data_IF_532295779387
#
_entry.id   IF_532295779387
#
_cell.length_a   1.000
_cell.length_b   1.000
_cell.length_c   1.000
_cell.angle_alpha   90.00
_cell.angle_beta   90.00
_cell.angle_gamma   90.00
#
_symmetry.space_group_name_H-M   'P 1'
#
loop_
_entity.id
_entity.type
_entity.pdbx_description
1 polymer ?
#
# COMPACT_ATOMS: atom_id res chain seq x y z
N UNK A 1 -2.09 -12.75 -21.29
CA UNK A 1 -2.20 -12.31 -22.20
C UNK A 1 -1.28 -13.81 -22.75
N UNK A 2 0.33 -13.43 -22.66
CA UNK A 2 0.78 -14.59 -23.28
C UNK A 2 0.63 -15.85 -22.43
N UNK A 3 -0.14 -16.26 -21.75
CA UNK A 3 -0.23 -17.85 -21.56
C UNK A 3 -1.38 -17.98 -22.13
N UNK A 4 -2.44 -17.35 -22.13
CA UNK A 4 -3.65 -17.02 -22.87
C UNK A 4 -3.17 -17.96 -24.86
N UNK A 5 -2.20 -16.88 -24.79
CA UNK A 5 -1.85 -17.01 -26.42
C UNK A 5 -0.84 -18.24 -27.00
N UNK A 6 -0.46 -18.83 -25.54
CA UNK A 6 0.79 -20.21 -25.72
C UNK A 6 -0.31 -21.47 -25.74
N UNK A 7 -1.87 -20.96 -24.88
CA UNK A 7 -2.60 -22.35 -24.75
C UNK A 7 -3.16 -22.19 -25.63
N UNK A 8 -3.69 -21.34 -26.72
CA UNK A 8 -4.13 -21.19 -28.18
C UNK A 8 -3.14 -22.06 -29.04
N UNK A 9 -1.95 -21.98 -28.92
CA UNK A 9 -1.06 -22.12 -29.99
C UNK A 9 -0.90 -24.16 -29.64
N UNK A 10 -1.31 -24.66 -28.31
CA UNK A 10 -1.03 -26.05 -28.28
C UNK A 10 -2.15 -26.11 -28.46
N UNK A 11 -3.66 -25.34 -28.55
CA UNK A 11 -4.49 -26.23 -28.78
C UNK A 11 -4.79 -26.49 -30.42
N UNK A 12 -3.95 -25.79 -31.34
CA UNK A 12 -4.24 -25.37 -32.68
C UNK A 12 -2.91 -26.35 -33.30
N UNK A 13 -2.10 -27.19 -32.28
CA UNK A 13 -0.94 -28.17 -32.65
C UNK A 13 -1.98 -29.49 -32.55
N UNK A 14 -2.72 -29.04 -31.16
CA UNK A 14 -3.98 -31.07 -31.17
C UNK A 14 -4.18 -31.08 -32.23
N UNK A 15 -5.00 -29.71 -32.93
CA UNK A 15 -6.18 -29.39 -34.52
C UNK A 15 -5.45 -30.21 -35.22
N UNK A 16 -3.86 -29.90 -35.64
CA UNK A 16 -3.21 -30.53 -36.83
C UNK A 16 -2.44 -31.68 -36.42
N UNK A 17 -2.44 -32.44 -35.34
CA UNK A 17 -1.64 -33.85 -34.92
C UNK A 17 -2.16 -34.93 -34.29
N UNK A 18 -3.22 -34.13 -33.86
CA UNK A 18 -4.16 -35.46 -33.27
C UNK A 18 -3.91 -36.39 -32.28
N UNK A 19 -2.55 -35.04 -31.27
CA UNK A 19 -1.95 -35.70 -30.14
C UNK A 19 -2.42 -35.02 -28.69
N UNK A 20 -2.80 -36.10 -27.66
CA UNK A 20 -3.19 -35.71 -26.68
C UNK A 20 -2.59 -34.85 -25.73
N UNK A 21 -1.20 -34.81 -25.81
CA UNK A 21 -0.01 -34.42 -25.07
C UNK A 21 -0.12 -33.02 -25.36
N UNK A 22 -0.92 -32.29 -26.50
CA UNK A 22 -1.23 -30.87 -26.69
C UNK A 22 -2.36 -30.51 -26.30
N UNK A 23 -3.18 -31.28 -26.26
CA UNK A 23 -4.73 -31.07 -25.72
C UNK A 23 -4.32 -30.84 -24.20
N UNK A 24 -3.70 -31.75 -23.31
CA UNK A 24 -3.71 -31.70 -21.99
C UNK A 24 -2.71 -30.48 -21.61
N UNK A 25 -2.15 -30.30 -22.52
CA UNK A 25 -0.71 -29.12 -22.20
C UNK A 25 -1.84 -27.28 -22.42
N UNK A 26 -2.59 -27.50 -23.53
CA UNK A 26 -3.71 -26.40 -23.43
C UNK A 26 -4.89 -26.24 -22.22
N UNK A 27 -5.02 -27.27 -21.59
CA UNK A 27 -5.85 -27.47 -20.76
C UNK A 27 -4.80 -26.53 -18.72
N UNK A 28 -3.79 -26.98 -18.79
CA UNK A 28 -3.42 -26.70 -18.25
C UNK A 28 -3.18 -25.53 -18.27
N UNK A 29 -2.43 -25.18 -19.20
CA UNK A 29 -2.40 -23.39 -19.64
C UNK A 29 -3.15 -22.30 -19.61
N UNK A 30 -4.59 -22.99 -19.52
CA UNK A 30 -5.43 -21.87 -19.45
C UNK A 30 -6.41 -22.04 -18.26
N UNK A 31 -5.88 -23.25 -17.35
CA UNK A 31 -6.17 -23.40 -16.10
C UNK A 31 -5.27 -22.29 -14.73
N UNK A 32 -3.97 -22.12 -15.29
CA UNK A 32 -3.20 -21.04 -15.08
C UNK A 32 -3.31 -19.51 -15.26
N UNK A 33 -3.84 -19.67 -16.39
CA UNK A 33 -4.28 -18.42 -16.96
C UNK A 33 -5.71 -17.54 -16.12
N UNK A 34 -6.45 -18.61 -15.88
CA UNK A 34 -7.42 -18.15 -15.60
C UNK A 34 -7.26 -17.71 -13.77
N UNK A 35 -6.28 -18.62 -13.42
CA UNK A 35 -5.59 -18.57 -11.87
C UNK A 35 -5.14 -16.81 -11.62
N UNK A 36 -4.13 -16.95 -13.05
CA UNK A 36 -3.55 -15.70 -12.85
C UNK A 36 -4.14 -14.23 -12.76
N UNK A 37 -5.18 -14.38 -13.80
CA UNK A 37 -6.57 -13.12 -14.06
C UNK A 37 -7.32 -13.36 -13.04
N UNK A 38 -7.53 -14.03 -12.20
CA UNK A 38 -8.37 -13.79 -11.13
C UNK A 38 -7.88 -13.27 -10.07
N UNK A 39 -6.19 -13.62 -9.47
CA UNK A 39 -5.77 -12.90 -8.71
C UNK A 39 -5.62 -11.54 -8.92
N UNK A 40 -5.13 -11.17 -10.17
CA UNK A 40 -4.82 -9.82 -10.52
C UNK A 40 -6.20 -8.88 -10.48
N UNK A 41 -7.40 -9.54 -10.75
CA UNK A 41 -8.78 -9.19 -10.50
C UNK A 41 -8.96 -8.64 -9.09
N UNK A 42 -8.85 -9.52 -8.38
CA UNK A 42 -8.39 -9.36 -7.25
C UNK A 42 -7.97 -8.25 -6.69
N UNK A 43 -6.86 -8.48 -7.35
CA UNK A 43 -6.22 -7.25 -6.75
C UNK A 43 -5.93 -5.60 -6.93
N UNK A 44 -6.42 -5.19 -8.05
CA UNK A 44 -7.08 -4.14 -8.86
C UNK A 44 -8.16 -3.42 -7.83
N UNK A 45 -8.86 -4.85 -7.52
CA UNK A 45 -10.22 -4.35 -6.21
C UNK A 45 -9.72 -3.65 -5.07
N UNK A 46 -8.45 -4.17 -4.35
CA UNK A 46 -8.15 -3.65 -3.20
C UNK A 46 -7.50 -2.00 -3.49
N UNK A 47 -8.46 -1.57 -2.67
CA UNK A 47 -7.98 -0.16 -2.34
C UNK A 47 -7.55 0.25 -1.41
N UNK A 48 -5.62 0.33 -1.03
CA UNK A 48 -5.23 0.77 0.15
C UNK A 48 -5.88 1.34 1.15
N UNK A 49 -5.96 1.62 2.20
CA UNK A 49 -6.06 3.02 2.73
C UNK A 49 -5.31 3.83 2.95
N UNK A 50 -5.20 4.77 2.99
CA UNK A 50 -4.30 5.91 2.68
C UNK A 50 -4.02 6.20 4.14
N UNK A 51 -2.67 6.83 4.46
CA UNK A 51 -2.10 7.05 5.81
C UNK A 51 -1.30 8.10 6.01
N UNK A 52 -1.96 9.04 6.62
CA UNK A 52 -0.95 10.18 7.03
C UNK A 52 -0.03 9.91 8.20
N UNK A 53 0.91 10.79 8.15
CA UNK A 53 1.52 10.85 9.31
C UNK A 53 1.17 11.79 10.20
N UNK A 54 1.35 11.93 11.75
CA UNK A 54 0.56 13.49 12.57
C UNK A 54 1.64 13.04 13.54
N UNK A 55 2.57 14.19 13.85
CA UNK A 55 3.28 14.71 15.10
C UNK A 55 2.30 15.59 15.94
N UNK A 56 2.47 15.52 17.04
CA UNK A 56 1.70 15.88 18.15
C UNK A 56 2.98 16.85 18.91
N UNK A 57 2.71 17.79 18.81
CA UNK A 57 3.48 19.01 19.35
C UNK A 57 3.10 19.72 20.89
N UNK A 58 4.21 19.37 21.74
CA UNK A 58 3.60 19.54 23.30
C UNK A 58 4.43 20.96 24.04
N UNK A 59 3.59 21.89 24.67
CA UNK A 59 4.71 22.61 25.36
C UNK A 59 4.80 22.41 27.13
N UNK A 60 5.79 21.74 27.40
CA UNK A 60 6.44 21.08 28.62
C UNK A 60 5.65 22.05 29.84
N UNK A 61 5.77 23.64 29.51
CA UNK A 61 5.42 24.76 30.44
C UNK A 61 3.91 24.93 30.66
N UNK A 62 3.16 24.80 29.92
CA UNK A 62 1.66 25.24 29.90
C UNK A 62 1.01 23.95 29.71
N UNK A 63 1.09 23.26 28.72
CA UNK A 63 0.19 21.83 28.14
C UNK A 63 -0.17 22.41 26.58
N UNK A 64 0.48 23.47 26.39
CA UNK A 64 -0.64 23.61 24.86
C UNK A 64 0.08 22.46 23.67
N UNK A 65 -0.88 22.08 23.08
CA UNK A 65 -0.95 21.14 21.91
C UNK A 65 -1.10 21.54 20.63
N UNK A 66 -0.32 20.60 19.51
CA UNK A 66 -0.32 21.44 17.99
C UNK A 66 -0.08 20.01 17.33
N UNK A 67 -1.21 19.53 16.99
CA UNK A 67 -1.03 18.39 15.75
C UNK A 67 -0.61 18.89 14.44
N UNK A 68 0.06 18.14 14.08
CA UNK A 68 0.49 18.45 12.30
C UNK A 68 1.48 17.67 11.97
N UNK A 69 0.76 17.64 10.08
CA UNK A 69 1.02 16.53 9.48
C UNK A 69 2.31 16.78 9.14
N UNK A 70 3.18 18.01 8.68
CA UNK A 70 3.98 17.96 8.06
C UNK A 70 5.46 17.23 9.19
N UNK A 71 5.59 15.52 8.72
CA UNK A 71 6.36 15.01 9.67
C UNK A 71 8.18 14.60 8.65
N UNK A 72 8.83 15.56 9.10
CA UNK A 72 9.97 15.52 8.43
C UNK A 72 11.05 14.61 8.91
N UNK A 73 11.66 13.22 7.75
CA UNK A 73 12.68 12.68 8.12
C UNK A 73 14.12 13.37 9.33
N UNK A 74 13.89 12.44 10.46
CA UNK A 74 14.78 12.87 11.53
C UNK A 74 14.05 13.89 12.89
N UNK A 75 12.50 13.88 12.64
CA UNK A 75 11.84 14.04 13.94
C UNK A 75 11.73 12.64 14.68
N UNK A 76 11.73 12.58 15.86
CA UNK A 76 11.62 12.07 17.07
C UNK A 76 11.08 12.44 18.62
N UNK A 77 10.96 11.94 19.14
CA UNK A 77 9.75 11.84 20.46
C UNK A 77 11.13 12.76 21.53
N UNK A 78 10.22 13.55 21.94
CA UNK A 78 10.96 14.51 22.49
C UNK A 78 11.98 15.44 22.35
N UNK A 79 11.80 15.58 20.17
CA UNK A 79 12.96 16.34 19.69
C UNK A 79 12.24 18.19 20.10
N UNK A 80 12.58 19.24 20.46
CA UNK A 80 12.55 20.47 20.79
C UNK A 80 12.40 20.88 19.15
N UNK A 81 11.16 21.77 19.07
CA UNK A 81 11.03 22.01 17.85
C UNK A 81 10.70 23.38 18.06
N UNK A 82 11.17 24.56 19.23
CA UNK A 82 10.96 25.75 19.36
C UNK A 82 10.29 26.45 20.41
N UNK A 83 10.17 27.60 20.65
CA UNK A 83 9.32 27.96 21.84
C UNK A 83 7.84 28.11 21.61
N UNK A 84 7.22 28.08 22.82
CA UNK A 84 6.45 28.29 23.01
C UNK A 84 5.19 29.65 22.56
N UNK A 85 4.47 29.69 21.69
CA UNK A 85 3.70 31.16 21.45
C UNK A 85 2.81 31.36 22.10
N UNK A 86 2.51 30.66 23.22
CA UNK A 86 1.27 30.91 24.58
C UNK A 86 2.17 31.27 26.06
N UNK A 87 3.07 31.25 26.03
CA UNK A 87 3.78 31.30 27.66
C UNK A 87 5.23 31.56 27.25
N UNK A 88 5.96 31.87 26.31
CA UNK A 88 7.16 32.43 25.62
C UNK A 88 7.93 31.94 26.41
N UNK A 89 8.08 31.31 27.45
CA UNK A 89 9.34 30.56 28.27
C UNK A 89 9.36 28.71 28.48
N UNK A 90 8.26 28.20 27.73
CA UNK A 90 8.23 26.97 27.45
C UNK A 90 8.69 26.17 26.38
N UNK A 91 9.45 25.20 26.19
CA UNK A 91 9.64 25.01 24.99
C UNK A 91 8.81 23.67 24.61
N UNK A 92 8.64 23.66 23.01
CA UNK A 92 8.04 22.84 22.29
C UNK A 92 8.56 21.57 22.05
N UNK A 93 7.95 20.31 22.52
CA UNK A 93 8.19 19.06 22.14
C UNK A 93 7.57 18.13 21.84
N UNK A 94 8.16 17.69 20.30
CA UNK A 94 7.21 16.51 19.86
C UNK A 94 7.03 15.48 20.61
N UNK A 95 5.82 15.19 21.53
CA UNK A 95 5.52 14.47 22.41
C UNK A 95 4.80 12.97 21.35
N UNK A 96 4.29 12.83 20.67
CA UNK A 96 3.78 11.64 19.60
C UNK A 96 4.21 11.41 17.87
N UNK A 97 4.46 10.55 17.73
CA UNK A 97 4.09 10.31 16.32
C UNK A 97 3.37 9.45 16.14
N UNK A 98 2.10 9.46 14.79
CA UNK A 98 1.23 8.20 15.04
C UNK A 98 0.70 8.35 13.46
N UNK A 99 0.43 7.18 12.50
CA UNK A 99 -0.29 7.58 11.59
C UNK A 99 -2.02 6.84 11.56
N UNK A 100 -2.67 8.07 10.88
CA UNK A 100 -4.10 8.40 10.87
C UNK A 100 -4.64 8.04 9.61
N UNK A 101 -5.63 7.30 9.39
CA UNK A 101 -6.38 6.85 8.25
C UNK A 101 -6.76 8.10 7.45
N UNK A 102 -6.41 8.56 6.34
CA UNK A 102 -7.31 9.00 5.60
C UNK A 102 -7.78 8.61 4.49
N UNK A 103 -9.34 7.89 5.31
CA UNK A 103 -10.45 7.55 4.06
C UNK A 103 -11.84 7.99 4.80
N UNK A 104 -12.51 8.19 3.48
CA UNK A 104 -13.90 8.49 4.04
C UNK A 104 -14.48 7.37 5.08
N UNK A 105 -14.98 7.90 6.05
CA UNK A 105 -16.05 7.02 6.86
C UNK A 105 -17.18 6.34 5.80
#
# INVERSE_FOLDING_TARGET
>A
MALVVLGSFFLLMYLGTNKDEYLNASMLVFLFSGMAGFNAFKLFKVNPPKYKTMKVIECIGCGYKITSDKVERGDYINKEVGNCPKCEEGKLLITGIYRERIGKK
#
